data_IF_371110446262
#
_entry.id   IF_371110446262
#
_cell.length_a   1.000
_cell.length_b   1.000
_cell.length_c   1.000
_cell.angle_alpha   90.00
_cell.angle_beta   90.00
_cell.angle_gamma   90.00
#
_symmetry.space_group_name_H-M   'P 1'
#
loop_
_entity.id
_entity.type
_entity.pdbx_description
1 polymer ?
#
# COMPACT_ATOMS: atom_id res chain seq x y z
N UNK A 1 27.25 -12.26 -2.19
CA UNK A 1 25.63 -11.78 -2.65
C UNK A 1 25.69 -10.31 -1.99
N UNK A 2 25.17 -9.25 -2.55
CA UNK A 2 24.75 -7.97 -1.83
C UNK A 2 24.09 -7.96 -0.89
N UNK A 3 24.24 -7.14 0.34
CA UNK A 3 22.52 -7.21 1.22
C UNK A 3 22.16 -6.22 1.17
N UNK A 4 20.55 -6.33 1.85
CA UNK A 4 19.22 -5.14 1.37
C UNK A 4 20.42 -3.91 1.43
N UNK A 5 21.18 -3.81 2.33
CA UNK A 5 21.62 -2.26 2.82
C UNK A 5 22.32 -1.64 1.60
N UNK A 6 22.58 -3.19 1.29
CA UNK A 6 23.33 -2.33 0.17
C UNK A 6 22.86 -2.32 -1.54
N UNK A 7 22.28 -2.89 -1.87
CA UNK A 7 20.63 -2.53 -2.33
C UNK A 7 20.38 -1.16 -2.49
N UNK A 8 19.80 -0.66 -1.45
CA UNK A 8 19.48 0.66 -1.20
C UNK A 8 20.16 1.04 -1.28
N UNK A 9 21.67 1.71 -0.96
CA UNK A 9 23.08 2.67 -0.88
C UNK A 9 22.66 2.96 -2.71
N UNK A 10 23.16 1.35 -3.32
CA UNK A 10 23.59 1.75 -4.91
C UNK A 10 21.84 2.16 -5.40
N UNK A 11 20.61 2.00 -4.74
CA UNK A 11 19.51 3.07 -5.36
C UNK A 11 19.46 4.28 -5.36
N UNK A 12 20.34 4.94 -3.93
CA UNK A 12 20.37 5.99 -3.36
C UNK A 12 21.45 6.98 -4.30
N UNK A 13 22.03 6.46 -4.93
CA UNK A 13 23.42 6.53 -5.41
C UNK A 13 22.99 7.22 -6.98
N UNK A 14 22.56 6.37 -8.00
CA UNK A 14 22.05 6.29 -9.03
C UNK A 14 21.19 7.35 -9.23
N UNK A 15 20.51 7.82 -8.24
CA UNK A 15 18.74 9.02 -8.31
C UNK A 15 19.80 10.30 -9.03
N UNK A 16 21.51 10.50 -8.59
CA UNK A 16 22.03 11.94 -9.20
C UNK A 16 22.54 12.23 -10.55
N UNK A 17 22.09 11.27 -11.61
CA UNK A 17 22.83 11.95 -13.30
C UNK A 17 21.59 11.93 -13.89
N UNK A 18 20.25 12.21 -14.12
CA UNK A 18 19.65 12.47 -14.95
C UNK A 18 19.27 13.78 -14.06
N UNK A 19 20.12 14.51 -15.42
CA UNK A 19 19.25 16.59 -15.31
C UNK A 19 20.21 16.86 -16.60
N UNK A 20 19.62 16.29 -17.77
CA UNK A 20 19.84 16.89 -19.11
C UNK A 20 18.51 16.93 -19.95
N UNK A 21 18.80 18.30 -20.69
CA UNK A 21 16.76 19.05 -21.50
C UNK A 21 17.07 18.16 -22.75
N UNK A 22 15.67 18.05 -22.68
CA UNK A 22 15.60 18.46 -24.69
C UNK A 22 13.79 18.30 -24.57
N UNK A 23 12.92 18.91 -24.56
CA UNK A 23 12.63 20.11 -25.79
C UNK A 23 12.27 19.40 -27.64
N UNK A 24 10.88 19.70 -27.83
CA UNK A 24 10.06 18.74 -28.93
C UNK A 24 9.61 17.35 -28.85
N UNK A 25 7.87 18.04 -29.06
CA UNK A 25 6.64 18.03 -30.51
C UNK A 25 6.85 17.45 -31.32
N UNK A 26 5.99 16.67 -31.85
CA UNK A 26 5.22 16.04 -32.83
C UNK A 26 4.84 14.65 -33.31
N UNK A 27 3.96 14.25 -33.31
CA UNK A 27 2.94 13.31 -34.11
C UNK A 27 3.85 11.73 -34.61
N UNK A 28 3.24 11.10 -35.13
CA UNK A 28 2.18 9.95 -36.04
C UNK A 28 1.74 8.40 -35.42
N UNK A 29 0.40 8.54 -35.11
CA UNK A 29 0.01 7.47 -35.98
C UNK A 29 0.40 6.11 -36.30
N UNK A 30 -0.92 5.28 -35.67
CA UNK A 30 -1.76 3.95 -35.78
C UNK A 30 -0.71 2.39 -35.90
N UNK A 31 -1.44 1.63 -34.79
CA UNK A 31 -2.05 0.37 -34.67
C UNK A 31 -0.91 -1.38 -34.83
N UNK A 32 -1.29 -1.48 -33.31
CA UNK A 32 -1.42 -3.28 -33.12
C UNK A 32 -0.80 -3.47 -32.01
N UNK A 33 -1.14 -4.07 -30.98
CA UNK A 33 -1.33 -5.52 -30.26
C UNK A 33 -0.74 -5.41 -29.24
N UNK A 34 -1.26 -5.75 -28.19
CA UNK A 34 -0.31 -6.75 -26.83
C UNK A 34 -1.06 -6.33 -25.69
N UNK A 35 -1.35 -7.43 -24.63
CA UNK A 35 -1.69 -7.31 -23.65
C UNK A 35 -0.64 -7.09 -22.80
N UNK A 36 -0.61 -5.50 -22.44
CA UNK A 36 0.71 -5.15 -21.69
C UNK A 36 0.50 -4.26 -20.89
N UNK A 37 0.32 -4.31 -19.56
CA UNK A 37 0.36 -2.79 -18.90
C UNK A 37 -0.67 -1.73 -18.64
N UNK A 38 -1.19 -1.74 -17.60
CA UNK A 38 -1.88 -0.55 -17.09
C UNK A 38 -1.18 0.06 -16.62
N UNK A 39 -0.86 1.15 -17.00
CA UNK A 39 -0.16 2.74 -16.57
C UNK A 39 -1.08 3.86 -16.88
N UNK A 40 -1.54 3.96 -15.32
CA UNK A 40 -2.09 5.36 -15.12
C UNK A 40 -0.75 6.09 -15.10
N UNK A 41 -0.01 7.28 -15.30
CA UNK A 41 0.84 8.17 -14.90
C UNK A 41 -0.33 9.27 -14.45
N UNK A 42 -0.72 8.70 -13.02
CA UNK A 42 -1.31 10.09 -12.40
C UNK A 42 -0.18 10.62 -11.95
N UNK A 43 -0.27 11.85 -12.63
CA UNK A 43 0.44 13.13 -12.53
C UNK A 43 0.06 13.71 -10.60
N UNK A 44 0.96 13.19 -9.86
CA UNK A 44 1.26 14.15 -9.06
C UNK A 44 1.89 14.93 -8.34
N UNK A 45 2.19 15.80 -9.31
CA UNK A 45 2.79 17.16 -8.61
C UNK A 45 3.15 17.37 -7.04
N UNK A 46 4.10 16.56 -6.61
CA UNK A 46 4.32 17.21 -5.25
C UNK A 46 4.57 18.60 -5.16
N UNK A 47 3.94 19.02 -5.05
CA UNK A 47 3.64 20.51 -4.20
C UNK A 47 4.85 20.80 -3.09
N UNK A 48 5.57 21.90 -3.61
CA UNK A 48 7.09 21.77 -2.83
C UNK A 48 6.57 23.18 -1.73
N UNK A 49 5.89 23.19 -0.95
CA UNK A 49 5.47 23.66 0.25
C UNK A 49 6.10 24.11 0.85
N UNK A 50 6.63 25.09 1.20
CA UNK A 50 7.82 25.91 2.40
C UNK A 50 6.99 25.98 3.24
N UNK A 51 7.62 25.75 4.39
CA UNK A 51 6.62 24.93 5.95
C UNK A 51 6.26 26.61 6.78
N UNK A 52 4.97 26.82 5.59
CA UNK A 52 3.93 28.17 6.50
C UNK A 52 3.55 27.32 7.77
N UNK A 53 3.98 28.45 8.99
CA UNK A 53 3.72 28.25 10.64
C UNK A 53 2.34 27.45 10.45
N UNK A 54 1.81 26.29 11.27
CA UNK A 54 1.16 25.40 11.35
C UNK A 54 -0.37 25.91 12.16
N UNK A 55 -1.16 26.03 10.76
CA UNK A 55 -2.42 26.93 11.53
C UNK A 55 -3.24 26.33 13.07
N UNK A 56 -3.42 26.84 13.80
CA UNK A 56 -3.98 26.71 15.05
C UNK A 56 -5.41 25.27 15.16
N UNK A 57 -4.96 24.34 15.97
CA UNK A 57 -5.70 23.18 16.18
C UNK A 57 -6.63 23.52 16.51
N UNK A 58 -8.11 23.24 15.97
CA UNK A 58 -9.22 24.00 16.38
C UNK A 58 -9.25 22.64 17.23
N UNK A 59 -10.16 22.95 18.67
CA UNK A 59 -10.40 21.79 19.50
C UNK A 59 -11.21 20.60 18.98
N UNK A 60 -10.75 19.25 19.07
CA UNK A 60 -11.92 18.46 18.96
C UNK A 60 -12.78 18.20 19.19
N UNK A 61 -14.08 18.17 19.01
CA UNK A 61 -15.21 17.70 19.77
C UNK A 61 -14.69 16.60 20.12
N UNK A 62 -14.63 15.97 21.25
CA UNK A 62 -14.29 14.89 21.60
C UNK A 62 -15.60 13.97 22.55
N UNK A 63 -16.26 14.96 22.67
CA UNK A 63 -17.53 14.81 23.83
C UNK A 63 -18.68 13.73 22.49
N UNK A 64 -18.42 12.66 22.01
CA UNK A 64 -19.36 11.71 21.75
C UNK A 64 -19.31 10.23 22.97
N UNK A 65 -19.37 10.68 23.86
CA UNK A 65 -19.78 9.94 24.57
C UNK A 65 -20.11 8.62 24.32
N UNK A 66 -19.77 7.56 23.87
CA UNK A 66 -20.48 6.19 23.75
C UNK A 66 -21.12 5.99 24.76
N UNK A 67 -22.28 5.72 24.74
CA UNK A 67 -22.98 4.88 25.99
C UNK A 67 -22.88 3.59 25.56
N UNK A 68 -22.02 2.98 26.55
CA UNK A 68 -21.65 2.03 26.66
C UNK A 68 -22.74 0.98 27.69
N UNK A 69 -23.92 1.10 27.97
CA UNK A 69 -25.26 0.86 28.41
C UNK A 69 -26.38 0.54 27.08
N UNK A 70 -26.05 1.02 25.83
CA UNK A 70 -26.26 0.08 24.93
C UNK A 70 -26.34 -0.87 24.27
N UNK A 71 -26.42 -2.09 24.63
CA UNK A 71 -25.73 -3.55 23.95
C UNK A 71 -25.28 -3.04 22.63
N UNK A 72 -24.49 -3.01 22.25
CA UNK A 72 -23.50 -3.11 20.75
C UNK A 72 -24.05 -4.69 20.24
N UNK A 73 -24.44 -4.72 18.85
CA UNK A 73 -24.35 -5.75 18.17
C UNK A 73 -23.19 -6.76 18.55
N UNK A 74 -23.60 -7.88 19.79
CA UNK A 74 -22.51 -8.83 19.94
C UNK A 74 -22.27 -9.10 18.62
N UNK A 75 -20.53 -9.01 17.93
CA UNK A 75 -20.34 -9.68 17.08
C UNK A 75 -19.94 -11.21 17.03
N UNK A 76 -20.75 -11.65 15.77
CA UNK A 76 -20.73 -13.23 16.14
C UNK A 76 -19.58 -13.50 15.54
N UNK A 77 -18.12 -14.35 16.15
CA UNK A 77 -16.79 -14.93 15.45
C UNK A 77 -17.37 -16.16 14.85
N UNK A 78 -16.78 -16.31 13.77
CA UNK A 78 -17.10 -17.85 13.31
C UNK A 78 -16.91 -18.90 13.95
N UNK A 79 -17.28 -19.93 14.14
CA UNK A 79 -17.51 -21.14 14.67
C UNK A 79 -15.59 -21.97 14.39
N UNK A 80 -14.82 -21.27 13.58
CA UNK A 80 -13.42 -22.11 13.57
C UNK A 80 -12.62 -21.33 14.03
N UNK A 81 -12.95 -20.12 15.03
CA UNK A 81 -12.17 -19.49 16.17
C UNK A 81 -12.43 -20.53 17.92
N UNK A 82 -13.57 -21.29 18.17
CA UNK A 82 -13.56 -21.74 19.29
C UNK A 82 -13.47 -23.22 19.03
N UNK A 83 -13.61 -23.53 17.81
CA UNK A 83 -13.57 -25.02 17.71
C UNK A 83 -12.11 -25.55 17.88
N UNK A 84 -11.08 -26.47 18.63
CA UNK A 84 -9.95 -27.06 18.60
C UNK A 84 -10.14 -27.66 17.80
N UNK A 85 -8.87 -28.05 17.06
CA UNK A 85 -8.56 -29.18 15.98
C UNK A 85 -9.48 -28.60 14.89
N UNK A 86 -9.63 -27.85 14.38
CA UNK A 86 -10.57 -27.33 13.15
C UNK A 86 -10.31 -26.91 11.91
N UNK A 87 -8.64 -26.86 12.16
CA UNK A 87 -7.89 -26.45 10.99
C UNK A 87 -7.31 -28.09 10.44
N UNK A 88 -7.19 -28.36 11.57
CA UNK A 88 -6.24 -29.76 11.36
C UNK A 88 -7.11 -31.00 10.82
N UNK A 89 -8.61 -31.09 10.99
CA UNK A 89 -9.65 -31.00 10.05
C UNK A 89 -10.21 -30.97 8.53
N UNK A 90 -9.58 -29.30 8.95
CA UNK A 90 -10.03 -28.91 7.48
C UNK A 90 -8.85 -28.08 7.35
N UNK A 91 -7.71 -27.94 6.74
CA UNK A 91 -6.78 -27.53 6.62
C UNK A 91 -7.09 -26.43 5.38
N UNK A 92 -5.78 -25.12 5.44
CA UNK A 92 -6.63 -23.88 4.69
C UNK A 92 -5.85 -24.15 3.30
N UNK A 93 -6.54 -24.62 1.90
CA UNK A 93 -5.97 -24.30 0.54
C UNK A 93 -4.96 -23.44 0.59
N UNK A 94 -3.64 -23.76 0.53
CA UNK A 94 -2.90 -22.71 0.34
C UNK A 94 -1.99 -22.81 -0.89
N UNK A 95 -1.63 -22.04 -1.60
CA UNK A 95 -0.77 -22.29 -3.22
C UNK A 95 0.93 -21.97 -2.58
N UNK A 96 1.43 -23.68 -2.88
CA UNK A 96 2.89 -23.54 -2.79
C UNK A 96 3.76 -22.44 -2.91
N UNK A 97 3.49 -21.23 -3.63
CA UNK A 97 4.32 -20.17 -3.28
C UNK A 97 3.66 -19.38 -1.80
N UNK A 98 2.74 -19.33 -1.32
CA UNK A 98 2.77 -18.72 -0.09
C UNK A 98 2.45 -19.63 1.04
N UNK A 99 2.85 -20.95 0.95
CA UNK A 99 2.30 -21.94 2.01
C UNK A 99 3.74 -21.32 3.36
N UNK A 100 5.25 -21.01 3.08
CA UNK A 100 5.96 -20.87 3.80
C UNK A 100 5.70 -19.58 4.52
N UNK A 101 4.78 -18.29 3.78
CA UNK A 101 4.71 -16.97 4.15
C UNK A 101 3.29 -17.21 5.41
N UNK A 102 2.50 -17.90 5.34
CA UNK A 102 1.08 -18.42 5.52
C UNK A 102 1.37 -19.49 7.00
N UNK A 103 1.65 -20.54 7.00
CA UNK A 103 1.89 -21.20 7.50
C UNK A 103 2.98 -21.46 8.41
N UNK A 104 4.00 -21.34 8.13
CA UNK A 104 5.29 -20.98 9.14
C UNK A 104 6.04 -22.31 8.56
#
# INVERSE_FOLDING_TARGET
MSGFAERMLKLAADKKTNKNKAKGRTSALLSQSGPGSSSSPGGGHACSSESKATPQKRQRQDDSVVDLTDSEPKFVLPNCFGARGFFEKFPPAVPDSEKSIILG
#
